data_IF_910284741683
#
_entry.id   IF_910284741683
#
_cell.length_a   1.000
_cell.length_b   1.000
_cell.length_c   1.000
_cell.angle_alpha   90.00
_cell.angle_beta   90.00
_cell.angle_gamma   90.00
#
_symmetry.space_group_name_H-M   'P 1'
#
loop_
_entity.id
_entity.type
_entity.pdbx_description
1 polymer ?
#
# COMPACT_ATOMS: atom_id res chain seq x y z
N UNK A 1 3.33 -17.68 -25.54
CA UNK A 1 2.36 -16.28 -25.23
C UNK A 1 1.77 -16.98 -23.72
N UNK A 2 2.39 -16.07 -22.37
CA UNK A 2 2.10 -16.73 -21.07
C UNK A 2 2.24 -15.41 -20.22
N UNK A 3 2.79 -13.97 -21.26
CA UNK A 3 3.30 -12.80 -20.25
C UNK A 3 2.24 -11.99 -19.91
N UNK A 4 1.45 -11.92 -20.30
CA UNK A 4 0.26 -10.76 -19.91
C UNK A 4 -0.11 -11.39 -18.80
N UNK A 5 -0.61 -13.28 -18.62
CA UNK A 5 -1.71 -13.60 -17.57
C UNK A 5 -0.48 -13.86 -15.87
N UNK A 6 0.64 -13.86 -16.69
CA UNK A 6 2.00 -13.81 -15.54
C UNK A 6 1.80 -12.56 -14.91
N UNK A 7 1.56 -11.30 -15.39
CA UNK A 7 1.66 -10.32 -15.47
C UNK A 7 0.32 -9.87 -14.60
N UNK A 8 -0.73 -10.44 -14.86
CA UNK A 8 -1.95 -10.09 -14.06
C UNK A 8 -1.76 -10.81 -12.67
N UNK A 9 -1.39 -11.60 -12.59
CA UNK A 9 -1.45 -12.26 -11.71
C UNK A 9 0.08 -11.87 -10.17
N UNK A 10 0.63 -11.43 -11.04
CA UNK A 10 1.70 -10.71 -10.18
C UNK A 10 0.92 -9.72 -9.55
N UNK A 11 0.51 -8.51 -10.66
CA UNK A 11 -0.29 -7.32 -9.88
C UNK A 11 -1.84 -7.12 -8.95
N UNK A 12 -2.11 -8.72 -9.20
CA UNK A 12 -3.65 -9.38 -8.00
C UNK A 12 -2.95 -9.22 -6.59
N UNK A 13 -1.91 -10.60 -6.83
CA UNK A 13 -1.22 -10.49 -5.75
C UNK A 13 -0.30 -9.08 -5.18
N UNK A 14 0.38 -8.46 -5.68
CA UNK A 14 0.88 -7.34 -5.09
C UNK A 14 -0.14 -6.66 -4.14
N UNK A 15 -1.45 -6.33 -5.03
CA UNK A 15 -2.55 -5.68 -4.68
C UNK A 15 -2.98 -6.15 -3.02
N UNK A 16 -2.93 -7.54 -2.71
CA UNK A 16 -3.50 -8.02 -1.94
C UNK A 16 -2.49 -8.12 -0.52
N UNK A 17 -1.39 -8.12 -0.92
CA UNK A 17 -0.19 -8.35 0.31
C UNK A 17 -0.49 -6.50 0.52
N UNK A 18 -0.19 -5.81 -0.26
CA UNK A 18 -0.41 -4.48 0.17
C UNK A 18 -1.88 -3.99 1.34
N UNK A 19 -3.01 -4.57 0.72
CA UNK A 19 -4.33 -4.84 1.48
C UNK A 19 -4.19 -5.59 3.00
N UNK A 20 -3.20 -6.39 3.47
CA UNK A 20 -3.07 -7.16 4.13
C UNK A 20 -2.03 -6.69 5.32
N UNK A 21 -1.00 -5.94 4.18
CA UNK A 21 0.07 -5.34 5.52
C UNK A 21 -0.36 -4.14 6.15
N UNK A 22 -1.33 -3.25 4.91
CA UNK A 22 -1.93 -2.17 5.64
C UNK A 22 -3.08 -2.36 7.01
N UNK A 23 -3.93 -3.34 6.89
CA UNK A 23 -4.91 -3.97 8.29
C UNK A 23 -4.03 -4.50 9.40
N UNK A 24 -3.05 -5.33 9.09
CA UNK A 24 -2.13 -5.24 10.20
C UNK A 24 -1.53 -4.35 11.02
N UNK A 25 -0.86 -3.01 10.26
CA UNK A 25 -0.47 -2.22 10.32
C UNK A 25 -1.90 -1.17 11.10
N UNK A 26 -3.38 -1.50 10.77
CA UNK A 26 -4.03 -0.56 11.66
C UNK A 26 -4.73 -1.53 12.47
N UNK A 27 -4.38 -2.60 12.55
CA UNK A 27 -4.69 -3.41 13.90
C UNK A 27 -3.43 -3.66 15.01
N UNK A 28 -2.42 -3.45 14.90
CA UNK A 28 -1.01 -3.48 15.66
C UNK A 28 -1.02 -1.93 15.81
N UNK A 29 -1.16 -0.66 15.82
CA UNK A 29 -0.54 0.25 15.58
C UNK A 29 -1.75 1.50 15.43
N UNK A 30 -2.64 1.39 14.74
CA UNK A 30 -3.60 2.14 14.23
C UNK A 30 -3.29 2.94 13.19
N UNK A 31 -3.78 3.01 11.68
CA UNK A 31 -3.45 3.87 10.84
C UNK A 31 -3.38 5.49 11.18
N UNK A 32 -4.20 5.73 11.57
CA UNK A 32 -3.80 7.13 12.07
C UNK A 32 -2.44 7.52 12.86
N UNK A 33 -1.64 6.66 13.13
CA UNK A 33 -0.53 6.91 13.48
C UNK A 33 0.63 6.94 12.96
N UNK A 34 0.29 6.69 11.46
CA UNK A 34 1.16 7.11 10.69
C UNK A 34 1.03 8.23 9.81
N UNK A 35 2.53 8.58 9.56
CA UNK A 35 2.61 9.70 8.56
C UNK A 35 1.40 10.37 7.50
N UNK A 36 1.53 11.15 7.57
CA UNK A 36 0.01 12.04 6.66
C UNK A 36 0.03 10.85 5.21
N UNK A 37 1.21 11.06 4.43
CA UNK A 37 1.21 11.07 3.41
C UNK A 37 1.11 9.04 3.13
N UNK A 38 1.49 8.45 4.19
CA UNK A 38 1.32 7.03 4.16
C UNK A 38 0.13 6.23 4.64
N UNK A 39 -0.58 7.37 5.81
CA UNK A 39 -2.08 7.09 6.31
C UNK A 39 -2.87 7.67 4.43
N UNK A 40 -2.79 8.95 4.35
CA UNK A 40 -3.57 8.65 2.97
C UNK A 40 -3.85 7.42 2.05
N UNK A 41 -2.17 7.02 1.68
CA UNK A 41 -2.04 6.02 0.54
C UNK A 41 -3.34 4.86 1.40
N UNK A 42 -2.52 4.59 2.36
CA UNK A 42 -3.16 2.95 3.20
C UNK A 42 -4.52 3.24 2.93
N UNK A 43 -5.63 4.49 3.36
CA UNK A 43 -6.99 4.64 3.17
C UNK A 43 -7.34 4.20 1.68
N UNK A 44 -7.06 4.72 1.42
CA UNK A 44 -7.80 4.92 -0.55
C UNK A 44 -7.08 2.94 -0.94
N UNK A 45 -5.61 2.64 -0.52
CA UNK A 45 -5.44 1.23 -1.27
C UNK A 45 -6.74 0.08 -0.55
N UNK A 46 -6.98 0.75 0.38
CA UNK A 46 -8.21 -0.84 1.26
C UNK A 46 -9.02 -0.33 1.01
N UNK A 47 -10.06 0.99 0.52
CA UNK A 47 -11.20 1.53 -0.06
C UNK A 47 -11.13 1.30 -1.75
N UNK A 48 -10.29 0.99 -2.42
CA UNK A 48 -9.86 0.71 -4.04
C UNK A 48 -9.10 -0.12 -4.16
N UNK A 49 -9.52 -1.61 -3.71
CA UNK A 49 -8.66 -2.61 -3.93
C UNK A 49 -7.86 -3.34 -5.70
N UNK A 50 -9.16 -2.86 -6.39
CA UNK A 50 -9.34 -2.87 -7.88
C UNK A 50 -8.28 -2.13 -8.72
N UNK A 51 -8.47 -0.72 -7.72
CA UNK A 51 -7.82 0.29 -9.47
C UNK A 51 -6.42 -0.05 -9.14
N UNK A 52 -5.65 0.72 -10.27
CA UNK A 52 -4.20 0.77 -10.25
C UNK A 52 -3.67 1.77 -10.12
N UNK A 53 -2.29 1.42 -9.69
CA UNK A 53 -1.54 2.48 -8.96
C UNK A 53 -1.42 3.95 -9.52
N UNK A 54 -1.63 4.09 -10.75
CA UNK A 54 -1.96 5.53 -11.16
C UNK A 54 -3.51 5.96 -10.65
N UNK A 55 -4.47 5.43 -10.99
CA UNK A 55 -5.25 6.13 -10.37
C UNK A 55 -5.86 6.29 -8.66
N UNK A 56 -4.84 5.60 -8.17
CA UNK A 56 -4.95 5.87 -6.91
C UNK A 56 -3.80 7.01 -6.33
N UNK A 57 -3.03 7.22 -6.99
CA UNK A 57 -2.45 8.45 -7.29
C UNK A 57 -3.43 9.41 -7.91
N UNK A 58 -4.41 9.39 -8.54
CA UNK A 58 -5.10 10.73 -8.84
C UNK A 58 -6.27 10.84 -7.72
N UNK A 59 -6.28 9.76 -6.73
CA UNK A 59 -7.24 10.22 -5.76
C UNK A 59 -6.80 10.57 -3.68
N UNK A 60 -5.27 11.29 -4.48
CA UNK A 60 -4.74 11.31 -3.06
C UNK A 60 -4.89 13.05 -3.32
N UNK A 61 -5.67 13.70 -1.77
CA UNK A 61 -6.21 14.66 -1.59
C UNK A 61 -5.10 15.66 -1.38
N UNK A 62 -4.02 15.32 -1.24
CA UNK A 62 -2.71 16.53 -0.95
C UNK A 62 -1.88 17.16 -2.49
N UNK A 63 -2.74 16.07 -3.73
CA UNK A 63 -2.97 16.56 -4.37
C UNK A 63 -2.09 15.38 -5.65
N UNK A 64 -2.45 14.99 -7.09
CA UNK A 64 -1.94 13.78 -7.88
C UNK A 64 -0.72 13.32 -7.68
N UNK A 65 -0.33 12.07 -7.50
CA UNK A 65 1.15 11.73 -7.36
C UNK A 65 1.20 10.61 -8.48
N UNK A 66 2.32 11.03 -8.78
CA UNK A 66 2.89 9.73 -9.98
C UNK A 66 2.77 8.29 -9.77
N UNK A 67 2.26 7.01 -10.50
CA UNK A 67 2.74 5.61 -10.20
C UNK A 67 4.17 5.69 -9.72
N UNK A 68 4.86 5.75 -9.36
CA UNK A 68 5.83 5.57 -9.01
C UNK A 68 6.25 6.03 -7.36
N UNK A 69 5.69 7.28 -6.73
CA UNK A 69 5.38 7.69 -6.28
C UNK A 69 4.59 6.97 -5.00
N UNK A 70 2.85 6.60 -5.67
CA UNK A 70 2.38 6.01 -5.20
C UNK A 70 3.05 4.49 -4.78
N UNK A 71 3.58 3.60 -5.67
CA UNK A 71 4.16 2.55 -5.09
C UNK A 71 5.33 2.57 -4.14
N UNK A 72 6.04 3.80 -4.07
CA UNK A 72 7.19 3.97 -2.94
C UNK A 72 6.47 3.81 -1.65
N UNK A 73 5.54 4.70 -1.54
CA UNK A 73 4.60 4.70 -0.44
C UNK A 73 3.92 3.32 0.10
N UNK A 74 3.50 2.63 -1.11
CA UNK A 74 2.74 1.02 -0.86
C UNK A 74 3.85 0.09 -0.09
N UNK A 75 5.43 0.38 -0.79
CA UNK A 75 6.30 -0.39 -0.46
C UNK A 75 6.88 0.13 0.76
N UNK A 76 6.67 1.25 1.66
CA UNK A 76 7.22 1.65 2.64
C UNK A 76 6.03 0.80 3.81
N UNK A 77 4.96 1.18 3.29
CA UNK A 77 3.67 0.10 4.12
C UNK A 77 3.38 -1.20 4.16
N UNK A 78 4.14 -1.85 3.22
CA UNK A 78 4.98 -3.31 3.12
C UNK A 78 6.04 -3.78 3.77
N UNK A 79 6.91 -2.86 4.20
CA UNK A 79 7.91 -2.71 4.81
C UNK A 79 7.85 -2.41 6.23
N UNK A 80 6.80 -1.59 6.73
CA UNK A 80 6.05 -1.71 7.58
C UNK A 80 5.30 -2.89 8.22
N UNK A 81 4.80 -3.18 7.26
CA UNK A 81 3.77 -4.57 7.81
C UNK A 81 4.76 -5.93 8.30
N UNK A 82 5.92 -5.80 7.21
CA UNK A 82 6.44 -7.16 7.92
C UNK A 82 7.27 -6.92 9.07
N UNK A 83 8.10 -5.54 9.36
CA UNK A 83 8.70 -5.31 10.74
C UNK A 83 8.09 -5.92 11.92
N UNK A 84 6.46 -5.60 11.74
CA UNK A 84 5.64 -5.70 12.60
C UNK A 84 5.20 -7.58 12.58
N UNK A 85 5.13 -7.67 11.73
CA UNK A 85 4.91 -9.47 11.37
C UNK A 85 6.56 -10.13 11.94
N UNK A 86 7.60 -9.77 12.25
CA UNK A 86 8.80 -10.15 12.92
C UNK A 86 8.97 -9.77 14.31
N UNK A 87 8.29 -8.60 14.57
CA UNK A 87 8.60 -8.28 15.77
C UNK A 87 9.67 -7.19 16.25
N UNK A 88 9.74 -6.67 14.93
CA UNK A 88 10.68 -5.76 14.78
C UNK A 88 10.71 -4.15 15.74
N UNK A 89 11.43 -3.07 15.88
CA UNK A 89 10.95 -1.86 16.28
C UNK A 89 10.60 -1.03 14.91
N UNK A 90 9.51 -0.17 14.90
CA UNK A 90 9.20 0.93 14.30
C UNK A 90 9.50 2.18 14.29
N UNK A 91 9.76 2.81 13.52
CA UNK A 91 10.02 4.08 13.90
C UNK A 91 9.04 4.98 12.43
N UNK A 92 8.59 5.54 13.23
CA UNK A 92 7.24 6.50 12.01
C UNK A 92 7.37 8.08 11.88
#
# INVERSE_FOLDING_TARGET
VNCETANLNKTVSAAMKQVESIKLIDKEIGIENLPDRLREIARIRVEHQEISLKELGEMVSTGPISKSGVNHRLRKLNDLGDKIRNGEQIEL
#
